data_IF_129977588326
#
_entry.id   IF_129977588326
#
_cell.length_a   1.000
_cell.length_b   1.000
_cell.length_c   1.000
_cell.angle_alpha   90.00
_cell.angle_beta   90.00
_cell.angle_gamma   90.00
#
_symmetry.space_group_name_H-M   'P 1'
#
loop_
_entity.id
_entity.type
_entity.pdbx_description
1 polymer ?
#
# COMPACT_ATOMS: atom_id res chain seq x y z
N UNK A 1 -9.36 -3.94 7.72
CA UNK A 1 -8.75 -3.22 6.78
C UNK A 1 -7.86 -3.06 5.35
N UNK A 2 -7.87 -2.03 5.00
CA UNK A 2 -7.43 -1.97 3.40
C UNK A 2 -5.47 -1.11 3.57
N UNK A 3 -5.05 -1.42 2.35
CA UNK A 3 -3.48 -0.89 2.77
C UNK A 3 -3.20 -0.57 1.66
N UNK A 4 -2.75 0.74 1.20
CA UNK A 4 -2.64 1.68 0.36
C UNK A 4 -0.55 1.99 -0.16
N UNK A 5 -0.24 1.51 -0.84
CA UNK A 5 1.09 1.77 -0.94
C UNK A 5 1.31 2.99 -2.53
N UNK A 6 1.39 3.93 -1.51
CA UNK A 6 1.55 4.92 -2.96
C UNK A 6 3.31 4.76 -2.98
N UNK A 7 2.79 4.42 -4.82
CA UNK A 7 4.21 4.50 -5.21
C UNK A 7 4.37 5.55 -6.76
N UNK A 8 5.88 5.11 -7.45
CA UNK A 8 5.73 5.72 -8.45
C UNK A 8 6.86 4.92 -9.35
N UNK A 9 6.44 5.12 -10.44
CA UNK A 9 7.30 3.70 -11.80
C UNK A 9 8.79 4.60 -12.02
N UNK A 10 9.21 5.93 -11.12
CA UNK A 10 10.66 6.29 -11.49
C UNK A 10 11.37 6.43 -10.00
N UNK A 11 10.84 5.34 -8.85
CA UNK A 11 10.54 5.59 -7.63
C UNK A 11 12.04 4.43 -7.04
N UNK A 12 12.87 4.03 -7.38
CA UNK A 12 13.75 2.95 -7.19
C UNK A 12 13.64 2.21 -5.50
N UNK A 13 13.59 3.23 -4.28
CA UNK A 13 12.75 2.83 -3.30
C UNK A 13 11.83 2.12 -3.21
N UNK A 14 10.97 2.24 -3.69
CA UNK A 14 9.68 1.88 -4.37
C UNK A 14 9.42 0.31 -4.92
N UNK A 15 10.35 0.42 -5.98
CA UNK A 15 10.53 -0.96 -6.47
C UNK A 15 10.98 -1.94 -5.73
N UNK A 16 11.98 -1.64 -4.53
CA UNK A 16 12.56 -2.56 -3.93
C UNK A 16 11.29 -3.36 -2.73
N UNK A 17 10.14 -2.59 -2.51
CA UNK A 17 9.46 -2.95 -1.53
C UNK A 17 8.23 -3.85 -2.06
N UNK A 18 7.91 -3.86 -2.97
CA UNK A 18 6.75 -4.42 -3.90
C UNK A 18 6.95 -5.93 -3.44
N UNK A 19 7.94 -7.16 -3.58
CA UNK A 19 7.94 -8.22 -3.03
C UNK A 19 7.24 -8.40 -1.49
N UNK A 20 8.29 -7.67 -0.65
CA UNK A 20 7.43 -7.92 0.80
C UNK A 20 5.96 -7.15 1.22
N UNK A 21 5.92 -6.13 0.64
CA UNK A 21 4.63 -5.11 0.32
C UNK A 21 3.34 -6.47 0.26
N UNK A 22 3.88 -7.47 -1.05
CA UNK A 22 2.42 -8.58 -0.89
C UNK A 22 2.71 -9.53 0.06
N UNK A 23 3.81 -9.90 0.46
CA UNK A 23 4.53 -11.32 1.21
C UNK A 23 4.54 -10.87 2.49
N UNK A 24 4.63 -10.12 3.16
CA UNK A 24 4.99 -10.01 4.58
C UNK A 24 2.96 -9.85 5.36
N UNK A 25 3.11 -10.91 5.84
CA UNK A 25 1.64 -10.83 7.05
C UNK A 25 -0.01 -11.45 5.87
N UNK A 26 0.49 -11.93 5.02
CA UNK A 26 -0.77 -12.42 3.94
C UNK A 26 -1.43 -13.58 4.69
N UNK A 27 -1.10 -14.08 5.59
CA UNK A 27 -2.36 -14.55 6.50
C UNK A 27 -3.27 -14.04 6.93
N UNK A 28 -3.13 -12.61 6.67
CA UNK A 28 -4.43 -12.00 7.37
C UNK A 28 -5.36 -11.61 6.01
N UNK A 29 -6.05 -12.35 6.23
CA UNK A 29 -7.30 -12.44 5.13
C UNK A 29 -8.14 -10.59 4.76
N UNK A 30 -8.14 -10.60 6.23
CA UNK A 30 -8.99 -9.22 6.00
C UNK A 30 -8.06 -8.41 5.75
N UNK A 31 -7.53 -8.31 5.55
CA UNK A 31 -6.34 -7.33 4.87
C UNK A 31 -6.21 -6.59 3.22
N UNK A 32 -6.32 -6.05 2.71
CA UNK A 32 -6.64 -5.95 1.57
C UNK A 32 -5.35 -4.92 0.76
N UNK A 33 -4.53 -5.45 0.36
CA UNK A 33 -3.37 -4.82 -0.25
C UNK A 33 -2.97 -3.82 -1.18
N UNK A 34 -3.28 -2.53 -1.82
CA UNK A 34 -2.91 -2.26 -3.35
C UNK A 34 -1.72 -1.24 -3.34
N UNK A 35 -1.32 -1.11 -4.33
CA UNK A 35 -0.30 -0.13 -4.78
C UNK A 35 -1.23 1.12 -5.34
N UNK A 36 -0.36 2.56 -5.41
CA UNK A 36 -1.34 4.15 -6.00
C UNK A 36 -0.23 4.16 -6.56
N UNK A 37 -1.06 4.21 -8.27
CA UNK A 37 0.06 5.61 -8.86
C UNK A 37 0.01 6.69 -8.87
N UNK A 38 0.30 7.85 -8.94
CA UNK A 38 -0.49 8.97 -9.35
C UNK A 38 -0.72 8.92 -11.30
N UNK A 39 -0.87 10.58 -11.64
CA UNK A 39 -1.31 10.21 -13.08
C UNK A 39 -0.37 10.37 -13.63
N UNK A 40 0.13 8.77 -13.52
CA UNK A 40 0.79 8.18 -15.08
C UNK A 40 0.23 7.67 -16.09
N UNK A 41 0.87 7.29 -17.19
CA UNK A 41 0.43 6.40 -18.04
C UNK A 41 -0.21 5.67 -18.13
N UNK A 42 -1.73 5.11 -18.42
CA UNK A 42 -1.71 3.12 -17.92
C UNK A 42 -1.20 2.43 -18.16
N UNK A 43 -0.67 2.83 -19.79
CA UNK A 43 0.04 1.52 -20.57
C UNK A 43 2.07 1.87 -19.51
N UNK A 44 2.33 2.69 -18.82
CA UNK A 44 3.43 2.82 -18.44
C UNK A 44 3.30 2.10 -17.09
N UNK A 45 1.98 2.15 -15.97
CA UNK A 45 1.50 1.55 -14.97
C UNK A 45 1.34 -0.18 -15.25
N UNK A 46 0.75 -0.32 -16.26
CA UNK A 46 0.76 -1.79 -16.67
C UNK A 46 2.29 -2.35 -17.07
N UNK A 47 3.04 -1.95 -17.96
CA UNK A 47 4.58 -2.43 -18.14
C UNK A 47 5.45 -2.45 -17.11
N UNK A 48 5.17 -1.72 -15.69
CA UNK A 48 5.93 -1.55 -14.51
C UNK A 48 5.44 -2.28 -13.82
N UNK A 49 3.69 -2.49 -13.82
CA UNK A 49 3.50 -4.32 -13.16
C UNK A 49 3.82 -5.48 -13.42
N UNK A 50 4.12 -5.71 -14.93
CA UNK A 50 4.33 -6.62 -15.56
C UNK A 50 6.16 -6.75 -15.10
N UNK A 51 6.81 -6.06 -15.14
CA UNK A 51 8.14 -6.43 -14.77
C UNK A 51 8.20 -6.56 -13.63
N UNK A 52 7.73 -5.94 -12.29
CA UNK A 52 7.57 -6.32 -11.15
C UNK A 52 7.29 -7.14 -10.33
N UNK A 53 5.91 -7.92 -11.49
CA UNK A 53 5.44 -9.25 -11.04
C UNK A 53 3.91 -8.62 -9.82
N UNK A 54 3.52 -7.67 -10.20
CA UNK A 54 2.16 -6.80 -9.08
C UNK A 54 1.44 -7.74 -10.05
N UNK A 55 0.48 -8.02 -8.58
CA UNK A 55 -1.03 -8.42 -8.98
C UNK A 55 -1.64 -6.84 -9.96
N UNK A 56 -2.18 -7.50 -11.01
CA UNK A 56 -3.16 -6.44 -11.61
C UNK A 56 -4.44 -5.51 -11.49
N UNK A 57 -5.04 -6.69 -10.37
CA UNK A 57 -5.94 -6.33 -9.52
C UNK A 57 -5.95 -5.28 -8.54
N UNK A 58 -4.68 -5.70 -8.03
CA UNK A 58 -4.62 -5.05 -6.43
C UNK A 58 -3.87 -3.49 -7.17
N UNK A 59 -3.65 -3.13 -8.41
CA UNK A 59 -2.89 -1.96 -8.82
C UNK A 59 -3.56 -0.60 -9.14
N UNK A 60 -3.66 0.34 -8.46
CA UNK A 60 -4.56 1.54 -9.08
C UNK A 60 -4.07 2.90 -9.47
N UNK A 61 -4.29 3.35 -10.88
CA UNK A 61 -3.95 4.95 -11.00
C UNK A 61 -5.26 6.06 -10.33
N UNK A 62 -4.81 6.97 -9.83
CA UNK A 62 -5.53 8.04 -8.80
C UNK A 62 -4.77 8.61 -8.28
N UNK A 63 -4.89 9.77 -9.31
CA UNK A 63 -3.72 10.58 -8.62
C UNK A 63 -4.35 12.02 -7.63
N UNK A 64 -5.91 11.47 -7.61
CA UNK A 64 -6.16 12.60 -6.59
C UNK A 64 -6.71 12.16 -5.61
N UNK A 65 -6.57 10.91 -5.18
CA UNK A 65 -6.28 10.17 -3.95
C UNK A 65 -4.71 10.68 -2.74
N UNK A 66 -4.23 11.19 -4.15
CA UNK A 66 -2.63 11.65 -3.29
C UNK A 66 -3.18 12.92 -2.53
N UNK A 67 -3.96 13.80 -3.13
CA UNK A 67 -4.25 15.39 -2.71
C UNK A 67 -5.11 15.28 -1.85
N UNK A 68 -6.24 13.85 -1.90
CA UNK A 68 -7.62 13.74 -0.76
C UNK A 68 -6.41 13.53 0.49
N UNK A 69 -5.34 12.45 0.29
CA UNK A 69 -5.29 11.99 1.79
C UNK A 69 -3.77 13.04 2.06
N UNK A 70 -3.43 13.94 1.14
CA UNK A 70 -1.91 14.65 1.53
C UNK A 70 -0.91 13.95 1.31
N UNK A 71 -0.46 13.13 0.52
CA UNK A 71 0.52 12.63 0.32
C UNK A 71 1.21 13.23 -0.52
N UNK A 72 2.89 13.68 -0.40
CA UNK A 72 3.80 14.27 -1.40
C UNK A 72 5.35 13.77 -1.51
N UNK A 73 5.08 12.53 -0.96
CA UNK A 73 6.42 11.72 -1.15
C UNK A 73 6.07 10.42 -1.31
N UNK A 74 6.45 9.63 -2.15
CA UNK A 74 6.71 7.98 -2.59
C UNK A 74 8.06 7.53 -2.20
N UNK A 75 8.01 5.99 -1.21
CA UNK A 75 6.66 5.86 -0.88
C UNK A 75 6.22 6.00 0.49
N UNK A 76 4.85 6.24 0.43
CA UNK A 76 4.03 6.24 1.55
C UNK A 76 2.73 4.82 1.45
N UNK A 77 3.10 5.04 2.85
CA UNK A 77 1.91 3.31 3.30
C UNK A 77 0.67 4.04 3.82
N UNK A 78 -0.47 3.84 3.40
CA UNK A 78 -1.62 4.20 4.53
C UNK A 78 -2.57 3.12 4.55
N UNK A 79 -2.72 3.19 5.95
CA UNK A 79 -3.68 2.37 6.55
C UNK A 79 -5.02 3.34 6.53
N UNK A 80 -6.04 2.22 5.93
CA UNK A 80 -7.58 2.67 5.82
C UNK A 80 -8.09 1.39 7.00
N UNK A 81 -9.42 2.13 7.74
CA UNK A 81 -10.46 1.54 8.35
C UNK A 81 -11.74 1.55 7.32
N UNK A 82 -12.21 0.24 6.87
CA UNK A 82 -13.34 0.10 6.72
C UNK A 82 -14.77 0.33 7.51
N UNK A 83 -15.41 1.23 7.25
CA UNK A 83 -16.69 1.40 8.25
C UNK A 83 -17.83 1.44 7.20
N UNK A 84 -18.97 0.52 7.05
CA UNK A 84 -19.96 0.28 6.26
C UNK A 84 -19.74 0.96 4.18
N UNK A 85 -19.53 2.09 4.33
CA UNK A 85 -19.68 2.36 2.46
C UNK A 85 -18.26 3.23 2.63
N UNK A 86 -17.61 3.81 3.87
CA UNK A 86 -16.49 4.65 4.05
C UNK A 86 -14.91 4.31 4.47
N UNK A 87 -14.16 4.48 3.86
CA UNK A 87 -12.71 4.24 4.00
C UNK A 87 -12.11 5.72 4.92
N UNK A 88 -11.93 4.98 6.25
CA UNK A 88 -11.58 5.94 7.56
C UNK A 88 -9.69 6.02 7.36
N UNK A 89 -9.51 6.98 6.82
CA UNK A 89 -7.51 7.16 7.16
C UNK A 89 -7.35 7.10 8.58
N UNK A 90 -6.90 5.71 9.21
CA UNK A 90 -5.86 5.99 10.45
C UNK A 90 -4.84 6.29 10.93
N UNK A 91 -3.79 6.02 9.54
CA UNK A 91 -2.12 6.18 9.35
C UNK A 91 -1.62 6.30 7.62
N UNK A 92 -0.44 7.26 8.07
CA UNK A 92 0.10 7.08 6.87
C UNK A 92 1.91 7.91 7.08
N UNK A 93 2.41 7.03 6.69
CA UNK A 93 3.52 6.50 6.83
C UNK A 93 4.57 6.88 5.79
N UNK A 94 5.72 7.33 5.37
CA UNK A 94 6.23 7.31 4.99
C UNK A 94 7.45 6.39 4.80
N UNK A 95 7.88 5.51 3.96
CA UNK A 95 8.70 4.08 4.08
C UNK A 95 10.45 4.41 3.63
N UNK A 96 10.88 4.48 4.26
CA UNK A 96 12.34 4.69 4.35
C UNK A 96 13.05 3.12 3.38
N UNK A 97 12.69 2.27 3.34
CA UNK A 97 12.71 0.98 3.11
C UNK A 97 12.22 -0.02 3.66
N UNK A 98 12.71 -1.71 2.90
CA UNK A 98 12.21 -2.46 3.23
C UNK A 98 11.80 -2.88 5.01
N UNK A 99 13.15 -3.02 5.86
CA UNK A 99 12.84 -2.85 7.64
C UNK A 99 11.82 -2.04 7.80
N UNK A 100 11.57 -0.83 6.95
CA UNK A 100 10.30 -0.15 7.85
C UNK A 100 9.27 -0.21 7.16
N UNK A 101 9.13 -1.12 6.18
CA UNK A 101 8.02 -1.24 5.70
C UNK A 101 7.38 -2.76 6.66
N UNK A 102 8.21 -3.63 6.54
CA UNK A 102 8.14 -4.72 7.39
C UNK A 102 7.33 -4.85 8.90
N UNK A 103 8.35 -3.69 9.49
CA UNK A 103 7.76 -3.12 11.05
C UNK A 103 6.44 -2.85 11.05
N UNK A 104 5.76 -1.81 9.98
CA UNK A 104 4.69 -1.46 10.05
C UNK A 104 3.43 -2.75 9.82
N UNK A 105 3.83 -3.16 8.80
CA UNK A 105 2.81 -4.45 8.27
C UNK A 105 3.07 -5.07 9.42
N UNK A 106 3.93 -5.60 10.45
CA UNK A 106 3.93 -6.33 11.23
C UNK A 106 3.00 -5.95 12.07
N UNK A 107 3.46 -4.64 12.88
CA UNK A 107 2.60 -4.18 14.00
C UNK A 107 0.78 -3.78 14.05
N UNK A 108 0.40 -3.99 12.60
CA UNK A 108 -0.78 -3.98 11.83
C UNK A 108 -1.50 -5.52 12.25
N UNK A 109 -0.42 -6.57 11.80
CA UNK A 109 -0.43 -7.87 11.99
C UNK A 109 -0.96 -8.03 13.78
N UNK A 110 -0.35 -7.51 14.46
CA UNK A 110 -0.30 -7.97 15.85
C UNK A 110 -1.86 -7.12 16.00
N UNK A 111 -2.29 -5.62 15.90
CA UNK A 111 -3.10 -5.48 16.11
C UNK A 111 -4.51 -5.72 16.26
N UNK A 112 -4.45 -6.59 14.82
CA UNK A 112 -5.83 -7.56 14.41
C UNK A 112 -5.63 -8.57 15.04
N UNK A 113 -4.94 -9.53 15.51
CA UNK A 113 -4.85 -10.46 16.12
C UNK A 113 -4.76 -10.36 17.97
N UNK A 114 -4.85 -8.97 18.09
CA UNK A 114 -5.07 -8.27 19.45
C UNK A 114 -6.87 -8.12 19.40
N UNK A 115 -7.22 -7.35 18.85
CA UNK A 115 -8.64 -7.33 18.62
C UNK A 115 -9.45 -8.29 18.54
N UNK A 116 -9.19 -9.56 17.44
CA UNK A 116 -9.59 -11.08 17.48
C UNK A 116 -9.77 -11.77 18.80
N UNK A 117 -8.77 -11.27 20.19
CA UNK A 117 -8.61 -11.67 21.21
C UNK A 117 -9.65 -11.15 22.68
N UNK A 118 -10.07 -10.16 21.88
CA UNK A 118 -11.20 -9.66 22.86
C UNK A 118 -12.27 -9.85 22.21
#
# INVERSE_FOLDING_TARGET
GVIFLFAGTRCPVCESLHPDYFSVGVEQESQYRYVVFSGERPERVQEYSILHDLPLDRVLIAGDLYARIGVTQTPTMVFLQRSKDILRLEKAVYITGVSSLKEHLSNVAIRVASSDLQ
#
